data_IF_322055066970
#
_entry.id   IF_322055066970
#
_cell.length_a   1.000
_cell.length_b   1.000
_cell.length_c   1.000
_cell.angle_alpha   90.00
_cell.angle_beta   90.00
_cell.angle_gamma   90.00
#
_symmetry.space_group_name_H-M   'P 1'
#
loop_
_entity.id
_entity.type
_entity.pdbx_description
1 polymer ?
#
# COMPACT_ATOMS: atom_id res chain seq x y z
N UNK A 1 -33.47 -8.97 30.36
CA UNK A 1 -32.82 -7.91 29.75
C UNK A 1 -31.59 -7.50 29.62
N UNK A 2 -30.94 -7.86 29.32
CA UNK A 2 -29.09 -7.79 29.04
C UNK A 2 -29.30 -6.45 28.01
N UNK A 3 -28.15 -5.45 28.26
CA UNK A 3 -27.92 -4.32 27.72
C UNK A 3 -27.02 -4.64 26.48
N UNK A 4 -27.60 -4.41 25.47
CA UNK A 4 -26.88 -4.34 24.10
C UNK A 4 -25.74 -3.63 24.14
N UNK A 5 -24.31 -4.22 24.70
CA UNK A 5 -23.09 -3.05 24.46
C UNK A 5 -23.57 -2.73 23.27
N UNK A 6 -23.43 -1.47 22.89
CA UNK A 6 -23.01 -0.91 21.49
C UNK A 6 -21.57 -0.45 21.46
N UNK A 7 -21.02 -1.31 21.08
CA UNK A 7 -19.46 -1.30 20.32
C UNK A 7 -19.61 -0.70 19.41
N UNK A 8 -18.88 0.88 19.39
CA UNK A 8 -19.02 1.90 19.26
C UNK A 8 -18.07 1.49 18.14
N UNK A 9 -17.96 0.85 16.83
CA UNK A 9 -17.04 1.24 15.58
C UNK A 9 -15.71 2.37 15.37
N UNK A 10 -14.77 2.43 16.46
CA UNK A 10 -14.57 4.01 15.74
C UNK A 10 -13.24 2.82 15.32
N UNK A 11 -13.70 3.17 13.65
CA UNK A 11 -13.01 2.61 12.44
C UNK A 11 -11.77 3.33 11.81
N UNK A 12 -10.94 2.20 12.68
CA UNK A 12 -9.21 2.54 13.00
C UNK A 12 -8.63 1.75 11.65
N UNK A 13 -8.08 2.64 10.61
CA UNK A 13 -7.36 1.48 9.99
C UNK A 13 -6.17 0.92 10.58
N UNK A 14 -6.02 0.65 11.58
CA UNK A 14 -4.97 0.24 12.57
C UNK A 14 -5.10 -1.38 12.25
N UNK A 15 -3.42 -1.54 11.76
CA UNK A 15 -3.53 -3.17 11.56
C UNK A 15 -3.67 -4.18 13.42
N UNK A 16 -4.20 -4.99 13.13
CA UNK A 16 -4.18 -5.78 14.41
C UNK A 16 -3.01 -6.62 14.30
N UNK A 17 -2.57 -7.44 15.47
CA UNK A 17 -1.63 -7.87 15.92
C UNK A 17 -1.59 -9.21 14.77
N UNK A 18 -2.63 -9.78 14.95
CA UNK A 18 -2.87 -11.09 14.24
C UNK A 18 -2.41 -11.00 12.67
N UNK A 19 -3.29 -9.71 11.97
CA UNK A 19 -2.91 -9.17 10.72
C UNK A 19 -1.50 -9.06 10.22
N UNK A 20 -0.46 -8.17 10.95
CA UNK A 20 0.50 -8.10 11.18
C UNK A 20 1.19 -9.84 11.29
N UNK A 21 0.92 -10.64 11.84
CA UNK A 21 1.57 -11.94 11.86
C UNK A 21 1.36 -12.24 10.54
N UNK A 22 0.29 -12.67 10.25
CA UNK A 22 0.23 -13.40 8.90
C UNK A 22 0.83 -12.49 7.51
N UNK A 23 1.23 -11.72 7.83
CA UNK A 23 1.57 -10.77 6.77
C UNK A 23 3.09 -11.43 7.02
N UNK A 24 3.97 -11.59 8.25
CA UNK A 24 5.55 -11.97 8.37
C UNK A 24 5.89 -13.04 8.29
N UNK A 25 4.86 -14.08 8.04
CA UNK A 25 4.48 -15.27 7.43
C UNK A 25 5.45 -15.39 6.36
N UNK A 26 4.89 -14.68 5.04
CA UNK A 26 5.26 -15.10 4.58
C UNK A 26 6.26 -14.15 3.94
N UNK A 27 6.56 -12.98 4.59
CA UNK A 27 7.51 -12.39 4.42
C UNK A 27 9.53 -12.66 4.64
N UNK A 28 10.34 -12.75 3.83
CA UNK A 28 11.61 -12.82 3.65
C UNK A 28 12.84 -11.81 3.18
N UNK A 29 13.57 -11.90 4.01
CA UNK A 29 14.98 -10.57 4.67
C UNK A 29 15.84 -10.19 3.66
N UNK A 30 15.40 -11.24 2.16
CA UNK A 30 16.06 -10.89 0.79
C UNK A 30 15.15 -9.65 0.29
N UNK A 31 13.73 -10.00 0.00
CA UNK A 31 13.13 -9.24 -0.64
C UNK A 31 13.20 -8.16 -0.31
N UNK A 32 12.61 -8.19 2.14
CA UNK A 32 12.87 -6.86 2.44
C UNK A 32 14.38 -5.36 1.70
N UNK A 33 15.82 -6.77 1.39
CA UNK A 33 16.79 -6.22 1.76
C UNK A 33 16.85 -5.15 0.17
N UNK A 34 16.11 -5.84 -0.92
CA UNK A 34 15.77 -5.41 -2.07
C UNK A 34 14.87 -3.92 -2.12
N UNK A 35 13.61 -4.39 -0.96
CA UNK A 35 12.74 -2.81 -1.28
C UNK A 35 13.40 -1.72 -0.10
N UNK A 36 14.38 -2.31 0.80
CA UNK A 36 14.82 -1.06 1.32
C UNK A 36 15.81 -0.35 -0.03
N UNK A 37 16.61 -0.88 -0.41
CA UNK A 37 17.24 0.00 -1.39
C UNK A 37 16.40 0.77 -2.13
N UNK A 38 15.29 0.31 -3.02
CA UNK A 38 14.31 1.12 -3.38
C UNK A 38 13.49 1.83 -2.50
N UNK A 39 13.44 1.86 -1.58
CA UNK A 39 12.65 3.18 -0.42
C UNK A 39 13.73 3.79 -0.45
N UNK A 40 14.91 3.62 -0.01
CA UNK A 40 15.77 4.41 0.38
C UNK A 40 15.74 5.85 -1.27
N UNK A 41 15.76 5.79 -2.21
CA UNK A 41 15.07 6.42 -3.41
C UNK A 41 14.60 7.77 -2.89
N UNK A 42 13.30 7.44 -2.20
CA UNK A 42 12.79 8.53 -1.55
C UNK A 42 13.14 10.03 -1.25
N UNK A 43 14.54 9.50 -0.17
CA UNK A 43 15.25 10.87 0.20
C UNK A 43 16.12 11.72 -1.09
N UNK A 44 16.17 11.03 -2.66
CA UNK A 44 16.58 12.12 -3.70
C UNK A 44 15.23 12.51 -4.71
N UNK A 45 14.35 12.48 -4.71
CA UNK A 45 12.90 13.12 -4.67
C UNK A 45 12.32 14.17 -4.41
N UNK A 46 12.82 15.31 -4.74
CA UNK A 46 12.31 16.58 -4.85
C UNK A 46 10.85 17.47 -5.42
N UNK A 47 10.61 16.65 -6.31
CA UNK A 47 9.00 17.08 -7.62
C UNK A 47 7.92 17.28 -5.73
N UNK A 48 7.43 18.73 -6.39
CA UNK A 48 5.97 19.16 -5.10
C UNK A 48 5.20 18.34 -5.60
N UNK A 49 4.80 17.46 -6.27
CA UNK A 49 3.96 16.59 -6.38
C UNK A 49 4.21 15.48 -5.30
N UNK A 50 5.11 14.64 -5.56
CA UNK A 50 5.81 13.76 -4.67
C UNK A 50 5.83 14.36 -3.10
N UNK A 51 6.03 15.21 -2.67
CA UNK A 51 6.61 15.78 -1.41
C UNK A 51 5.66 15.45 -0.62
N UNK A 52 4.29 15.30 -0.35
CA UNK A 52 3.36 14.80 0.40
C UNK A 52 3.52 13.53 0.36
N UNK A 53 3.66 12.37 -0.40
CA UNK A 53 4.38 11.14 -0.33
C UNK A 53 5.79 10.66 0.31
N UNK A 54 6.79 11.50 -0.17
CA UNK A 54 7.77 11.37 0.85
C UNK A 54 7.87 11.55 1.87
N UNK A 55 7.17 12.92 2.17
CA UNK A 55 6.91 13.17 4.10
C UNK A 55 6.34 12.30 4.78
N UNK A 56 5.69 11.52 4.26
CA UNK A 56 4.70 10.47 5.13
C UNK A 56 5.47 8.98 4.91
N UNK A 57 6.50 8.91 3.85
CA UNK A 57 6.73 7.34 3.80
C UNK A 57 8.47 7.89 4.64
N UNK A 58 8.81 8.90 4.87
CA UNK A 58 10.36 9.26 5.78
C UNK A 58 9.67 9.15 7.18
N UNK A 59 8.84 8.88 7.50
CA UNK A 59 8.07 8.85 8.62
C UNK A 59 8.43 7.08 9.08
N UNK A 60 8.50 6.66 7.92
CA UNK A 60 7.88 5.26 7.68
C UNK A 60 9.37 4.54 7.84
N UNK A 61 9.30 2.87 8.30
CA UNK A 61 10.32 2.14 7.83
C UNK A 61 10.13 0.78 7.33
N UNK A 62 10.39 0.52 6.70
CA UNK A 62 10.07 -1.24 5.88
C UNK A 62 10.96 -1.90 7.19
N UNK A 63 9.82 -3.00 7.70
CA UNK A 63 10.42 -3.71 8.55
C UNK A 63 9.95 -4.89 8.58
N UNK A 64 9.56 -5.29 7.53
CA UNK A 64 9.19 -6.30 6.59
C UNK A 64 8.90 -6.24 5.32
N UNK A 65 9.13 -7.14 4.36
CA UNK A 65 8.75 -7.27 3.19
C UNK A 65 8.51 -8.76 2.69
N UNK A 66 7.62 -9.38 1.76
CA UNK A 66 6.92 -10.29 0.62
C UNK A 66 7.14 -9.92 -0.68
N UNK A 67 6.51 -11.03 -1.45
CA UNK A 67 6.71 -11.05 -2.61
C UNK A 67 4.95 -9.88 -3.36
N UNK A 68 4.37 -9.62 -2.09
CA UNK A 68 2.94 -9.06 -2.53
C UNK A 68 2.76 -7.80 -2.09
N UNK A 69 3.55 -8.20 -0.48
CA UNK A 69 3.51 -6.93 0.53
C UNK A 69 4.82 -6.54 0.78
N UNK A 70 4.57 -5.12 1.72
CA UNK A 70 5.96 -4.22 2.47
C UNK A 70 4.70 -3.99 3.42
N UNK A 71 5.59 -4.22 4.91
CA UNK A 71 5.20 -3.73 6.18
C UNK A 71 5.89 -2.49 6.23
N UNK A 72 5.22 -1.83 6.52
CA UNK A 72 6.06 0.01 7.13
C UNK A 72 5.80 -0.30 8.46
N UNK A 73 6.68 0.52 9.54
CA UNK A 73 6.19 1.13 11.00
C UNK A 73 6.53 2.29 10.97
N UNK A 74 5.43 2.95 11.72
CA UNK A 74 5.93 4.37 12.23
C UNK A 74 5.55 4.57 13.89
N UNK A 75 6.25 5.55 14.53
CA UNK A 75 5.84 5.80 15.53
C UNK A 75 4.50 6.16 16.23
N UNK A 76 4.12 7.14 14.78
CA UNK A 76 2.74 7.98 14.94
C UNK A 76 1.65 7.23 14.68
N UNK A 77 0.56 6.86 15.72
CA UNK A 77 -0.87 5.84 15.12
C UNK A 77 -1.49 6.87 14.26
N UNK A 78 -1.50 8.18 14.39
CA UNK A 78 -2.24 8.88 13.73
C UNK A 78 -1.95 8.85 12.13
N UNK A 79 -1.05 8.69 11.79
CA UNK A 79 -0.07 8.34 10.59
C UNK A 79 -0.30 7.16 9.93
N UNK A 80 -0.05 6.09 11.07
CA UNK A 80 -0.19 4.78 10.47
C UNK A 80 -1.92 4.89 10.21
N UNK A 81 -2.88 5.12 10.73
CA UNK A 81 -3.94 4.85 10.62
C UNK A 81 -4.52 5.80 8.99
N UNK A 82 -4.00 7.41 8.71
CA UNK A 82 -4.15 7.77 7.42
C UNK A 82 -3.17 7.43 6.37
N UNK A 83 -2.18 6.48 7.18
CA UNK A 83 -1.64 5.96 5.72
C UNK A 83 -2.01 4.63 5.07
N UNK A 84 -2.84 4.11 6.07
CA UNK A 84 -4.29 2.70 6.03
C UNK A 84 -5.40 3.28 5.06
N UNK A 85 -5.90 4.69 5.35
CA UNK A 85 -7.37 4.73 5.01
C UNK A 85 -7.18 4.57 3.36
N UNK A 86 -8.05 3.86 2.84
CA UNK A 86 -8.44 3.32 1.69
C UNK A 86 -7.81 4.27 0.58
N UNK A 87 -8.36 5.60 0.36
CA UNK A 87 -7.83 6.63 -0.78
C UNK A 87 -6.16 6.91 -0.76
N UNK A 88 -5.65 7.12 0.34
CA UNK A 88 -4.47 7.41 0.83
C UNK A 88 -3.32 6.33 0.49
N UNK A 89 -4.21 5.28 0.88
CA UNK A 89 -3.19 4.10 0.50
C UNK A 89 -2.72 3.18 -0.52
N UNK A 90 -4.23 3.82 -1.19
CA UNK A 90 -4.02 3.45 -2.70
C UNK A 90 -3.38 5.10 -3.97
N UNK A 91 -3.30 6.23 -3.09
CA UNK A 91 -1.94 6.53 -3.88
C UNK A 91 -1.11 6.57 -3.08
N UNK A 92 -0.15 5.91 -1.80
CA UNK A 92 1.06 5.67 -1.80
C UNK A 92 1.31 4.70 -2.48
N UNK A 93 0.16 2.93 -2.42
CA UNK A 93 0.58 2.35 -3.67
C UNK A 93 1.09 3.21 -5.13
N UNK A 94 0.49 3.16 -5.76
CA UNK A 94 0.72 4.42 -6.89
C UNK A 94 1.59 5.06 -6.95
N UNK A 95 2.29 5.74 -6.21
CA UNK A 95 3.34 6.50 -6.05
C UNK A 95 4.64 5.39 -5.86
N UNK A 96 4.61 4.51 -4.83
CA UNK A 96 5.60 3.31 -4.40
C UNK A 96 5.73 2.73 -5.89
N UNK A 97 4.59 2.30 -6.46
CA UNK A 97 5.14 1.51 -7.73
C UNK A 97 5.54 2.18 -9.25
N UNK A 98 4.98 4.16 -9.19
CA UNK A 98 5.74 4.30 -10.44
C UNK A 98 7.00 5.11 -9.97
N UNK A 99 7.22 5.41 -8.56
CA UNK A 99 8.58 6.34 -8.57
C UNK A 99 9.12 5.37 -7.84
N UNK A 100 8.82 4.34 -6.97
CA UNK A 100 10.15 3.02 -6.36
C UNK A 100 10.55 2.32 -7.03
N UNK A 101 9.14 1.75 -8.04
CA UNK A 101 9.48 0.52 -8.46
C UNK A 101 9.13 -0.30 -7.37
N UNK A 102 8.25 -0.22 -6.75
CA UNK A 102 7.88 -1.50 -5.40
C UNK A 102 6.38 -1.59 -5.80
N UNK A 103 6.26 -2.76 -6.40
CA UNK A 103 4.67 -3.00 -7.18
C UNK A 103 4.15 -3.91 -5.69
N UNK A 104 4.10 -3.54 -4.56
CA UNK A 104 3.39 -4.20 -3.67
C UNK A 104 2.09 -3.54 -2.57
N UNK A 105 1.11 -4.14 -1.69
CA UNK A 105 0.48 -3.79 -1.41
C UNK A 105 1.65 -2.88 0.50
N UNK A 106 1.26 -2.01 0.47
CA UNK A 106 1.27 -1.17 1.90
C UNK A 106 0.88 -1.64 2.87
N UNK A 107 1.43 -1.56 3.91
CA UNK A 107 0.73 -2.27 5.19
C UNK A 107 1.68 -1.46 6.40
N UNK A 108 0.81 -0.29 6.67
CA UNK A 108 1.26 0.57 8.09
C UNK A 108 1.03 0.15 9.20
N UNK A 109 2.01 0.09 10.19
CA UNK A 109 1.62 -0.44 11.49
C UNK A 109 2.36 0.42 12.26
N UNK A 110 1.83 0.29 13.91
CA UNK A 110 2.82 1.29 14.85
C UNK A 110 3.84 0.26 15.19
N UNK A 111 5.39 0.93 15.41
CA UNK A 111 6.06 0.37 16.54
C UNK A 111 5.95 -0.77 17.58
N UNK A 112 5.03 -0.11 18.11
CA UNK A 112 4.37 -1.36 19.45
C UNK A 112 3.90 -2.26 18.79
N UNK A 113 2.77 -2.23 18.13
CA UNK A 113 2.16 -3.12 17.43
C UNK A 113 3.11 -3.74 16.62
N UNK A 114 3.90 -3.59 15.86
CA UNK A 114 4.87 -4.53 15.25
C UNK A 114 6.11 -5.40 16.06
N UNK A 115 6.19 -4.63 17.46
CA UNK A 115 6.80 -5.60 18.52
C UNK A 115 6.02 -6.60 19.03
N UNK A 116 4.23 -6.36 19.10
CA UNK A 116 4.11 -7.30 20.11
C UNK A 116 3.52 -8.49 19.09
N UNK A 117 3.86 -8.09 17.94
CA UNK A 117 3.74 -9.45 16.55
C UNK A 117 4.51 -10.39 16.34
N UNK A 118 5.69 -9.14 16.16
CA UNK A 118 7.29 -9.73 16.34
C UNK A 118 7.59 -10.80 17.48
N UNK A 119 7.30 -10.51 18.63
CA UNK A 119 7.44 -11.54 20.11
C UNK A 119 6.16 -12.72 19.94
N UNK A 120 4.61 -12.53 19.50
CA UNK A 120 3.95 -13.25 19.30
C UNK A 120 4.58 -14.45 17.98
N UNK A 121 4.85 -14.13 17.07
CA UNK A 121 5.68 -14.81 15.89
C UNK A 121 6.39 -15.80 16.22
N UNK A 122 7.69 -15.33 16.97
CA UNK A 122 8.53 -16.28 17.26
C UNK A 122 8.22 -17.08 18.49
N UNK A 123 7.31 -16.84 19.42
CA UNK A 123 6.25 -18.22 19.96
C UNK A 123 5.96 -19.12 19.19
N UNK A 124 4.59 -18.33 18.37
CA UNK A 124 4.05 -19.45 17.29
C UNK A 124 4.73 -20.09 16.54
N UNK A 125 6.34 -19.55 16.06
CA UNK A 125 7.17 -20.97 14.96
C UNK A 125 7.79 -21.78 15.77
N UNK A 126 8.16 -21.15 17.59
CA UNK A 126 8.90 -21.59 18.22
C UNK A 126 7.73 -23.62 18.61
N UNK A 127 6.32 -22.99 18.78
CA UNK A 127 5.10 -23.93 18.84
C UNK A 127 4.94 -24.55 17.79
N UNK A 128 5.05 -24.55 16.54
CA UNK A 128 4.70 -24.91 14.75
C UNK A 128 3.36 -24.73 14.90
N UNK A 129 3.13 -23.39 15.04
CA UNK A 129 1.33 -23.00 15.21
C UNK A 129 1.10 -21.71 14.42
N UNK A 130 2.54 -21.58 13.35
CA UNK A 130 2.01 -20.03 12.48
C UNK A 130 0.86 -19.88 11.92
N UNK A 131 0.43 -18.82 11.70
CA UNK A 131 -1.08 -18.54 11.04
C UNK A 131 -0.65 -18.92 9.49
N UNK A 132 -1.95 -18.89 8.83
CA UNK A 132 -1.66 -19.10 7.22
C UNK A 132 -1.33 -17.99 6.66
N UNK A 133 -1.01 -17.84 5.85
CA UNK A 133 -0.23 -16.01 5.04
C UNK A 133 -1.63 -15.72 4.26
N UNK A 134 -1.73 -14.57 4.35
CA UNK A 134 -3.03 -13.41 3.92
C UNK A 134 -2.99 -13.30 2.54
N UNK A 135 -3.81 -13.63 2.09
CA UNK A 135 -3.78 -13.68 0.98
C UNK A 135 -4.42 -11.97 0.45
N UNK A 136 -3.40 -11.69 -0.18
CA UNK A 136 -3.11 -10.45 -0.50
C UNK A 136 -3.77 -9.77 -2.35
N UNK A 137 -4.47 -9.10 -2.26
CA UNK A 137 -5.37 -8.89 -3.49
C UNK A 137 -4.70 -7.37 -3.32
N UNK A 138 -3.95 -6.82 -4.68
CA UNK A 138 -3.35 -5.64 -5.01
C UNK A 138 -4.70 -4.65 -5.44
N UNK A 139 -3.89 -3.45 -5.45
CA UNK A 139 -4.78 -2.37 -6.65
C UNK A 139 -5.02 -2.24 -7.80
N UNK A 140 -6.02 -2.49 -8.51
CA UNK A 140 -6.12 -2.16 -10.16
C UNK A 140 -5.92 -0.92 -10.05
N UNK A 141 -4.44 -0.19 -10.76
CA UNK A 141 -4.50 0.88 -11.45
C UNK A 141 -5.05 0.66 -12.97
N UNK A 142 -6.07 1.05 -12.89
CA UNK A 142 -6.45 1.21 -14.59
C UNK A 142 -5.71 2.53 -15.17
N UNK A 143 -4.54 2.16 -15.84
CA UNK A 143 -3.55 3.34 -16.71
C UNK A 143 -4.99 3.62 -17.59
N UNK A 144 -5.28 4.93 -17.55
CA UNK A 144 -6.10 5.48 -18.74
C UNK A 144 -5.31 5.36 -19.88
N UNK A 145 -5.78 4.50 -20.59
CA UNK A 145 -5.58 3.89 -22.40
C UNK A 145 -5.21 4.73 -22.94
N UNK A 146 -3.97 5.01 -23.29
CA UNK A 146 -3.16 6.04 -24.34
C UNK A 146 -4.15 5.91 -25.97
N UNK A 147 -4.95 6.58 -25.58
CA UNK A 147 -5.47 6.49 -27.00
C UNK A 147 -4.58 7.39 -27.90
N UNK A 148 -4.02 6.27 -28.91
CA UNK A 148 -3.07 6.57 -29.85
C UNK A 148 -3.16 7.43 -30.20
N UNK A 149 -2.49 8.68 -30.97
CA UNK A 149 -3.03 9.66 -32.07
C UNK A 149 -3.34 9.63 -33.26
N UNK A 150 -3.34 8.10 -33.33
CA UNK A 150 -3.82 7.23 -34.88
C UNK A 150 -5.36 7.54 -34.75
N UNK A 151 -5.77 7.22 -33.38
CA UNK A 151 -7.26 7.17 -32.68
C UNK A 151 -8.04 8.87 -32.93
N UNK A 152 -7.28 9.25 -32.59
CA UNK A 152 -7.62 10.95 -33.08
C UNK A 152 -7.63 11.17 -34.43
N UNK A 153 -6.88 11.24 -35.09
CA UNK A 153 -6.89 11.35 -36.46
C UNK A 153 -8.21 10.49 -37.35
N UNK A 154 -8.26 9.47 -36.92
CA UNK A 154 -9.59 8.37 -37.76
C UNK A 154 -10.41 9.29 -37.07
N UNK A 155 -11.09 10.07 -35.92
CA UNK A 155 -12.04 10.51 -35.91
C UNK A 155 -12.32 11.63 -36.35
N UNK A 156 -11.00 12.99 -37.00
CA UNK A 156 -11.12 14.46 -37.39
C UNK A 156 -11.11 13.29 -39.05
N UNK A 157 -10.67 12.87 -39.75
CA UNK A 157 -10.92 12.60 -41.11
C UNK A 157 -12.24 11.47 -41.41
N UNK A 158 -12.77 11.42 -40.65
CA UNK A 158 -14.52 10.81 -40.89
C UNK A 158 -15.43 11.60 -41.86
N UNK A 159 -15.32 11.32 -43.32
CA UNK A 159 -15.77 12.38 -43.90
C UNK A 159 -17.16 12.14 -43.90
N UNK A 160 -17.82 11.78 -43.23
CA UNK A 160 -19.68 11.59 -42.80
C UNK A 160 -20.30 12.81 -42.71
N UNK A 161 -19.85 14.33 -42.65
CA UNK A 161 -20.52 15.60 -42.48
C UNK A 161 -20.62 16.23 -43.50
N UNK A 162 -21.19 16.37 -44.49
CA UNK A 162 -21.92 16.30 -45.83
C UNK A 162 -23.37 16.42 -46.18
N UNK A 163 -23.88 16.84 -45.26
CA UNK A 163 -25.63 17.78 -45.48
C UNK A 163 -25.56 18.80 -45.18
N UNK A 164 -24.78 19.90 -46.62
CA UNK A 164 -25.25 21.22 -46.83
C UNK A 164 -26.57 21.11 -46.99
N UNK A 165 -27.43 21.46 -46.00
CA UNK A 165 -28.67 22.09 -46.04
C UNK A 165 -28.69 23.46 -46.54
N UNK A 166 -29.41 23.39 -48.15
CA UNK A 166 -28.94 24.65 -48.80
C UNK A 166 -30.13 25.62 -49.00
#
# INVERSE_FOLDING_TARGET
>A
VEPIKTEVSTDSNELSIDEILTLLVQCQKAIKYEDDEKFNKIHSLFDMESKKYTALLEETRIVASGLDCVVLATDSKVLANRMNEPKMNQELYQFAKETLGIDKMLYIATNDAMKDATLKFIELKKAGNLPQPKSIVRYIIEKPQEVSTEDKVKAIFNPEILEIEE
#
